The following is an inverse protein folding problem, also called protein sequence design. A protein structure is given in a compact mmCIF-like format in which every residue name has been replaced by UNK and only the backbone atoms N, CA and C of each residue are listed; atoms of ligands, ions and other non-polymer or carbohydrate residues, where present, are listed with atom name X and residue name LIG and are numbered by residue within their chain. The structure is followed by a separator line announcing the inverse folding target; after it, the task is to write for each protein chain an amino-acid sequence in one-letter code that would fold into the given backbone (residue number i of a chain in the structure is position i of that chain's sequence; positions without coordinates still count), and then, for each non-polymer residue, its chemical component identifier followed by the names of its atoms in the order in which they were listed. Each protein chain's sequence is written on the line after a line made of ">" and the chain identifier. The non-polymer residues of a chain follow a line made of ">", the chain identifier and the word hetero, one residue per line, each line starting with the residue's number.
data_IF_783097129768
#
_entry.id   IF_783097129768
#
_cell.length_a   1.000
_cell.length_b   1.000
_cell.length_c   1.000
_cell.angle_alpha   90.00
_cell.angle_beta   90.00
_cell.angle_gamma   90.00
#
_symmetry.space_group_name_H-M   'P 1'
#
loop_
_entity.id
_entity.type
_entity.pdbx_description
1 polymer ?
#
# COMPACT_ATOMS: atom_id res chain seq x y z
N UNK A 1 12.54 -3.61 6.57
CA UNK A 1 12.84 -4.53 7.32
C UNK A 1 13.75 -4.57 8.26
N UNK A 2 13.48 -4.24 9.59
CA UNK A 2 15.33 -3.83 10.49
C UNK A 2 16.17 -5.13 10.32
N UNK A 3 17.32 -5.16 10.15
CA UNK A 3 18.26 -5.46 10.18
C UNK A 3 18.79 -6.17 11.69
N UNK A 4 19.04 -7.28 12.18
CA UNK A 4 19.76 -7.87 13.78
C UNK A 4 20.12 -6.67 14.25
N UNK A 5 20.98 -6.04 13.53
CA UNK A 5 22.06 -4.71 13.81
C UNK A 5 21.38 -3.93 14.00
N UNK A 6 19.73 -3.45 13.41
CA UNK A 6 18.35 -2.32 13.88
C UNK A 6 18.06 -2.35 15.25
N UNK A 7 17.40 -4.00 15.03
CA UNK A 7 16.88 -3.99 16.43
C UNK A 7 17.45 -4.26 17.66
N UNK A 8 18.89 -4.41 17.61
CA UNK A 8 19.64 -3.90 18.53
C UNK A 8 20.52 -3.02 19.45
N UNK A 9 20.39 -2.37 18.50
CA UNK A 9 20.74 -0.61 18.77
C UNK A 9 19.38 0.44 18.28
N UNK A 10 17.98 -0.04 17.66
CA UNK A 10 16.98 1.22 17.80
C UNK A 10 15.50 0.37 18.31
N UNK A 11 15.69 -0.49 19.03
CA UNK A 11 14.53 -0.71 19.69
C UNK A 11 13.69 0.58 19.94
N UNK A 12 13.31 1.24 20.01
CA UNK A 12 12.53 3.09 20.31
C UNK A 12 13.88 3.22 20.47
N UNK A 13 14.81 3.73 19.42
CA UNK A 13 15.43 4.64 19.56
C UNK A 13 15.33 6.17 18.85
N UNK A 14 16.22 7.08 19.17
CA UNK A 14 16.05 8.26 18.05
C UNK A 14 16.31 7.90 16.55
N UNK A 15 16.62 7.14 16.05
CA UNK A 15 16.87 6.79 15.15
C UNK A 15 15.89 5.91 13.62
N UNK A 16 15.20 4.85 14.68
CA UNK A 16 13.97 4.41 13.68
C UNK A 16 12.79 4.91 14.70
N UNK A 17 12.13 5.61 13.94
CA UNK A 17 10.80 5.80 14.62
C UNK A 17 9.75 5.57 14.17
N UNK A 18 9.36 4.73 13.55
CA UNK A 18 8.11 4.30 12.62
C UNK A 18 7.92 5.35 11.67
N UNK A 19 8.43 6.39 11.90
CA UNK A 19 7.59 7.81 11.00
C UNK A 19 6.64 7.44 9.86
N UNK A 20 7.65 6.86 8.58
CA UNK A 20 7.69 6.93 7.46
C UNK A 20 6.64 5.07 7.48
N UNK A 21 7.58 4.37 7.89
CA UNK A 21 7.05 3.26 8.06
C UNK A 21 6.54 2.61 9.56
N UNK A 22 5.30 2.88 9.83
CA UNK A 22 4.48 3.29 8.79
C UNK A 22 2.83 4.22 9.70
N UNK A 23 3.83 5.27 10.38
CA UNK A 23 2.57 6.15 11.16
C UNK A 23 2.13 7.23 10.25
N UNK A 24 2.85 7.15 8.99
CA UNK A 24 2.25 8.63 7.96
C UNK A 24 1.44 7.77 7.04
N UNK A 25 1.38 6.55 6.70
CA UNK A 25 -0.13 5.65 6.40
C UNK A 25 -1.05 5.59 7.10
N UNK A 26 -0.79 5.60 8.49
CA UNK A 26 -1.71 5.14 9.66
C UNK A 26 -2.35 7.02 9.53
N UNK A 27 -1.23 7.75 9.55
CA UNK A 27 -2.26 9.33 9.41
C UNK A 27 -2.54 9.73 8.48
N UNK A 28 -2.68 9.29 7.39
CA UNK A 28 -3.31 9.64 5.85
C UNK A 28 -4.59 8.95 6.18
N UNK A 29 -4.65 7.51 6.65
CA UNK A 29 -5.70 6.41 6.61
C UNK A 29 -6.97 7.52 7.77
N UNK A 30 -6.56 7.93 8.81
CA UNK A 30 -7.50 8.58 9.93
C UNK A 30 -7.49 9.70 9.62
N UNK A 31 -7.25 10.96 8.78
CA UNK A 31 -7.53 12.03 7.89
C UNK A 31 -8.65 11.67 6.72
N UNK A 32 -8.34 10.72 6.01
CA UNK A 32 -9.38 10.33 5.04
C UNK A 32 -10.93 9.78 5.66
N UNK A 33 -10.62 9.10 6.72
CA UNK A 33 -11.65 8.37 7.60
C UNK A 33 -12.56 10.02 8.16
N UNK A 34 -11.83 10.91 8.99
CA UNK A 34 -12.15 12.10 9.15
C UNK A 34 -12.98 12.67 7.82
N UNK A 35 -12.49 12.99 6.59
CA UNK A 35 -12.94 13.92 5.94
C UNK A 35 -14.52 12.64 5.07
N UNK A 36 -13.97 11.39 5.42
CA UNK A 36 -15.68 10.50 4.50
C UNK A 36 -16.35 10.58 5.19
N UNK A 37 -16.22 10.76 6.51
CA UNK A 37 -17.25 10.26 7.46
C UNK A 37 -18.63 10.87 7.17
N UNK A 38 -18.87 11.93 6.56
CA UNK A 38 -20.22 12.45 6.53
C UNK A 38 -20.66 12.84 4.64
N UNK A 39 -19.74 12.18 3.98
CA UNK A 39 -19.68 12.11 2.84
C UNK A 39 -20.74 10.96 2.52
N UNK A 40 -21.92 10.30 1.89
CA UNK A 40 -22.59 9.65 1.42
C UNK A 40 -21.28 8.90 0.16
N UNK A 41 -20.98 7.58 -0.04
CA UNK A 41 -20.35 6.94 -0.41
C UNK A 41 -21.21 5.82 -1.08
N UNK A 42 -21.10 5.17 -2.43
CA UNK A 42 -21.39 4.36 -3.55
C UNK A 42 -21.54 3.08 -2.41
N UNK A 43 -19.85 2.63 -1.55
CA UNK A 43 -19.65 1.69 -1.64
C UNK A 43 -19.20 1.64 -0.10
N UNK A 44 -19.39 0.32 1.12
CA UNK A 44 -19.04 0.79 2.11
C UNK A 44 -17.41 0.63 2.08
N UNK A 45 -17.00 1.40 2.86
CA UNK A 45 -15.01 1.64 3.23
C UNK A 45 -15.05 1.52 4.58
N UNK A 46 -13.84 0.47 4.93
CA UNK A 46 -13.25 -0.26 6.14
C UNK A 46 -12.15 0.54 5.91
N UNK A 47 -11.93 1.25 7.30
CA UNK A 47 -10.22 1.70 7.74
C UNK A 47 -9.88 0.47 8.70
N UNK A 48 -8.98 0.01 8.41
CA UNK A 48 -8.09 -1.26 8.76
C UNK A 48 -6.36 -0.60 9.04
N UNK A 49 -6.06 -0.47 10.64
CA UNK A 49 -4.71 -0.39 11.26
C UNK A 49 -4.43 -2.10 11.28
N UNK A 50 -3.13 -2.41 10.80
CA UNK A 50 -2.50 -3.96 10.94
C UNK A 50 -1.80 -3.67 11.63
N UNK A 51 -1.34 -4.50 12.36
CA UNK A 51 0.02 -4.63 13.76
C UNK A 51 0.79 -5.82 12.60
N UNK A 52 2.01 -6.51 12.82
CA UNK A 52 3.05 -7.18 12.61
C UNK A 52 3.23 -7.38 11.03
N UNK A 53 3.54 -5.99 10.41
CA UNK A 53 3.63 -6.94 9.25
C UNK A 53 5.10 -6.91 8.88
N UNK A 54 6.23 -6.31 9.61
CA UNK A 54 7.49 -6.39 9.83
C UNK A 54 8.19 -8.30 9.92
N UNK A 55 6.73 -8.62 11.06
CA UNK A 55 7.14 -9.76 11.19
C UNK A 55 6.33 -11.35 10.30
N UNK A 56 5.95 -10.88 8.88
CA UNK A 56 5.15 -11.71 8.03
C UNK A 56 4.09 -11.33 7.34
N UNK A 57 3.65 -9.91 7.42
CA UNK A 57 2.20 -9.37 7.75
C UNK A 57 1.19 -10.35 8.52
N UNK A 58 1.53 -10.42 9.68
CA UNK A 58 0.96 -11.01 10.42
C UNK A 58 -1.01 -10.54 10.78
N UNK A 59 -1.13 -9.08 10.73
CA UNK A 59 -2.36 -8.65 10.73
C UNK A 59 -3.01 -8.83 9.48
N UNK A 60 -2.42 -8.41 8.22
CA UNK A 60 -3.13 -8.55 7.20
C UNK A 60 -3.51 -9.81 7.07
N UNK A 61 -2.35 -11.01 7.27
CA UNK A 61 -2.83 -12.51 7.21
C UNK A 61 -4.50 -12.88 8.22
N UNK A 62 -3.83 -12.55 9.35
CA UNK A 62 -5.10 -12.62 10.12
C UNK A 62 -6.58 -12.43 9.70
N UNK A 63 -6.43 -10.78 9.26
CA UNK A 63 -7.43 -10.30 8.85
C UNK A 63 -8.48 -11.18 7.63
N UNK A 64 -7.21 -11.37 6.52
CA UNK A 64 -8.10 -12.44 5.69
C UNK A 64 -8.33 -13.81 5.97
N UNK A 65 -7.77 -14.45 6.83
CA UNK A 65 -7.89 -15.46 7.43
C UNK A 65 -9.67 -15.45 8.17
N UNK A 66 -10.11 -14.58 9.02
CA UNK A 66 -11.14 -13.96 9.19
C UNK A 66 -12.64 -14.00 8.28
N UNK A 67 -11.95 -12.96 7.54
CA UNK A 67 -13.14 -12.97 6.48
C UNK A 67 -13.89 -13.86 5.55
N UNK A 68 -15.07 -13.99 5.95
CA UNK A 68 -15.70 -14.71 5.05
C UNK A 68 -15.64 -14.83 3.41
N UNK A 69 -15.95 -15.73 2.83
CA UNK A 69 -15.93 -16.10 1.36
C UNK A 69 -16.79 -15.12 0.91
N UNK A 70 -17.41 -14.56 0.99
CA UNK A 70 -18.91 -13.59 0.70
C UNK A 70 -17.97 -12.65 0.87
N UNK A 71 -17.66 -12.12 1.84
CA UNK A 71 -16.48 -10.65 2.35
C UNK A 71 -15.83 -10.76 1.28
N UNK A 72 -14.80 -11.94 0.77
CA UNK A 72 -13.55 -11.72 0.18
C UNK A 72 -14.44 -11.45 -1.46
N UNK A 73 -15.38 -12.15 -1.12
CA UNK A 73 -15.82 -11.91 -3.33
C UNK A 73 -16.94 -10.33 -3.27
N UNK A 74 -17.02 -9.61 -1.69
CA UNK A 74 -17.60 -8.54 -1.92
C UNK A 74 -16.35 -7.89 -1.96
N UNK A 75 -15.07 -7.66 -1.85
CA UNK A 75 -14.24 -6.52 -1.62
C UNK A 75 -14.05 -6.29 -2.90
N UNK A 76 -14.11 -5.29 -3.39
CA UNK A 76 -13.69 -4.70 -4.78
C UNK A 76 -12.14 -4.28 -4.80
N UNK A 77 -11.63 -3.62 -3.89
CA UNK A 77 -10.59 -2.85 -3.85
C UNK A 77 -9.75 -2.67 -2.19
N UNK A 78 -8.98 -2.85 -1.95
CA UNK A 78 -8.21 -2.66 -0.91
C UNK A 78 -6.69 -1.85 -1.13
N UNK A 79 -6.61 -0.29 -0.56
CA UNK A 79 -5.80 0.47 -0.54
C UNK A 79 -4.79 0.35 0.26
N UNK A 80 -3.57 -0.44 0.00
CA UNK A 80 -2.56 -0.12 0.80
C UNK A 80 -2.00 1.32 0.98
N UNK A 81 -1.37 1.75 1.99
CA UNK A 81 -1.03 3.31 2.52
C UNK A 81 0.34 2.47 3.27
N UNK A 82 1.50 2.75 2.78
CA UNK A 82 2.35 2.20 3.14
C UNK A 82 3.96 3.14 3.24
N UNK A 83 4.99 3.53 3.85
CA UNK A 83 5.81 4.45 3.29
C UNK A 83 5.72 5.63 2.38
N UNK A 84 5.02 6.94 3.17
CA UNK A 84 4.31 7.80 2.09
C UNK A 84 5.16 9.25 2.43
N UNK A 85 6.49 9.02 2.83
CA UNK A 85 7.40 9.74 2.94
C UNK A 85 8.88 10.34 1.76
N UNK A 86 9.49 8.87 2.30
CA UNK A 86 10.54 8.69 1.90
C UNK A 86 10.68 7.82 0.71
N UNK A 87 11.40 8.50 -0.36
CA UNK A 87 11.39 7.42 -1.53
C UNK A 87 11.81 8.62 -2.96
N UNK A 88 12.14 8.39 -4.05
CA UNK A 88 12.87 8.76 -5.33
C UNK A 88 11.32 9.87 -5.68
N UNK A 89 10.48 9.13 -5.96
CA UNK A 89 8.91 9.99 -5.82
C UNK A 89 7.59 8.65 -5.33
N UNK A 90 6.29 9.65 -5.58
CA UNK A 90 5.21 8.52 -4.60
C UNK A 90 4.79 7.93 -6.14
N UNK A 91 4.60 6.76 -5.43
CA UNK A 91 4.28 5.84 -6.58
C UNK A 91 2.19 5.01 -6.40
N UNK A 92 1.99 5.10 -7.41
CA UNK A 92 0.69 4.19 -7.46
C UNK A 92 1.12 2.90 -8.32
N UNK A 93 0.81 2.06 -7.68
CA UNK A 93 1.42 0.71 -7.86
C UNK A 93 -0.35 -0.62 -7.97
N UNK A 94 -0.19 -1.53 -8.83
CA UNK A 94 -1.64 -2.11 -8.77
C UNK A 94 -1.24 -3.31 -8.22
N UNK A 95 -2.06 -4.67 -7.42
CA UNK A 95 -1.79 -5.76 -7.27
C UNK A 95 -1.86 -6.86 -8.79
N UNK A 96 -0.80 -7.81 -8.57
CA UNK A 96 -0.74 -8.28 -9.92
C UNK A 96 -1.60 -9.34 -10.53
N UNK A 97 -2.39 -9.59 -9.31
CA UNK A 97 -3.80 -10.27 -9.67
C UNK A 97 -5.03 -9.70 -10.50
N UNK A 98 -4.61 -8.31 -10.13
CA UNK A 98 -6.02 -6.70 -10.46
C UNK A 98 -6.02 -6.81 -11.57
N UNK A 99 -7.07 -6.82 -11.79
CA UNK A 99 -7.60 -6.92 -13.17
C UNK A 99 -7.42 -5.66 -14.07
N UNK A 100 -7.64 -5.70 -15.62
CA UNK A 100 -6.85 -4.62 -16.48
C UNK A 100 -8.38 -3.44 -16.41
N UNK A 101 -9.33 -4.05 -16.11
CA UNK A 101 -10.35 -3.24 -16.35
C UNK A 101 -10.45 -2.44 -14.63
N UNK A 102 -9.79 -3.33 -13.64
CA UNK A 102 -9.56 -2.65 -12.34
C UNK A 102 -8.49 -1.29 -12.02
N UNK A 103 -7.35 -1.93 -12.53
CA UNK A 103 -6.23 -1.17 -13.01
C UNK A 103 -6.81 0.61 -13.37
N UNK A 104 -7.45 0.55 -14.69
CA UNK A 104 -7.88 1.44 -15.18
C UNK A 104 -8.46 2.75 -14.34
N UNK A 105 -9.80 1.87 -13.27
CA UNK A 105 -10.35 2.79 -12.68
C UNK A 105 -9.42 3.07 -11.28
N UNK A 106 -8.23 2.64 -10.84
CA UNK A 106 -7.73 2.76 -9.88
C UNK A 106 -6.52 3.69 -9.78
N UNK A 107 -5.67 2.70 -10.36
CA UNK A 107 -4.09 3.37 -10.65
C UNK A 107 -4.11 4.45 -11.23
N UNK A 108 -4.51 3.92 -12.31
CA UNK A 108 -4.49 4.76 -13.80
C UNK A 108 -5.16 6.15 -13.54
N UNK A 109 -6.73 6.44 -12.63
CA UNK A 109 -7.45 7.08 -12.19
C UNK A 109 -6.63 7.94 -11.28
N UNK A 110 -5.73 7.06 -10.68
CA UNK A 110 -5.39 8.13 -9.23
C UNK A 110 -4.24 8.64 -9.44
N UNK A 111 -3.71 8.22 -10.67
CA UNK A 111 -2.14 8.84 -11.58
C UNK A 111 -2.43 10.09 -11.87
N UNK A 112 -4.15 10.14 -12.67
CA UNK A 112 -4.74 11.00 -13.59
C UNK A 112 -5.57 12.33 -12.47
N UNK A 113 -5.70 11.88 -11.41
CA UNK A 113 -5.66 12.68 -10.32
C UNK A 113 -4.63 13.31 -9.72
N UNK A 114 -3.51 13.20 -9.02
CA UNK A 114 -2.36 13.58 -8.69
C UNK A 114 -2.34 14.45 -9.96
N UNK A 115 -1.74 14.54 -10.81
CA UNK A 115 -1.14 15.38 -12.13
C UNK A 115 -2.05 16.20 -11.58
N UNK A 116 -3.40 16.59 -11.62
CA UNK A 116 -4.31 17.31 -11.82
C UNK A 116 -4.53 18.24 -10.39
N UNK A 117 -3.86 17.92 -9.25
CA UNK A 117 -3.71 18.49 -8.04
C UNK A 117 -2.38 18.66 -7.84
N UNK A 118 -1.32 18.62 -9.35
CA UNK A 118 -0.02 18.97 -8.68
C UNK A 118 0.84 18.04 -8.06
N UNK A 119 0.50 16.75 -7.77
CA UNK A 119 1.39 15.66 -6.95
C UNK A 119 1.75 14.84 -8.02
N UNK A 120 3.34 14.66 -7.86
CA UNK A 120 4.12 14.08 -9.27
C UNK A 120 4.41 12.88 -8.37
N UNK A 121 3.57 12.09 -9.33
CA UNK A 121 3.02 10.71 -8.95
C UNK A 121 3.21 9.31 -10.24
N UNK A 122 4.26 8.58 -9.93
CA UNK A 122 4.63 7.41 -10.81
C UNK A 122 3.89 6.23 -10.66
N UNK A 123 4.39 5.53 -11.93
CA UNK A 123 4.00 4.05 -11.82
C UNK A 123 5.23 3.20 -11.36
N UNK A 124 5.53 1.95 -10.87
CA UNK A 124 6.44 0.98 -11.02
C UNK A 124 7.25 0.89 -12.73
N UNK A 125 8.21 1.32 -12.92
CA UNK A 125 8.86 1.45 -14.54
C UNK A 125 8.85 -0.11 -15.23
N UNK A 126 8.75 -1.30 -14.09
CA UNK A 126 9.05 -2.51 -14.43
C UNK A 126 10.18 -3.07 -14.58
N UNK A 127 11.43 -2.55 -14.19
CA UNK A 127 12.82 -2.49 -14.22
C UNK A 127 13.37 -4.09 -13.71
N UNK A 128 12.40 -4.54 -12.88
CA UNK A 128 12.52 -6.20 -12.58
C UNK A 128 11.37 -7.14 -12.94
N UNK A 129 11.70 -8.66 -14.02
CA UNK A 129 10.79 -9.03 -14.16
C UNK A 129 9.81 -9.89 -13.28
N UNK A 130 10.39 -9.91 -11.74
CA UNK A 130 9.70 -10.21 -10.97
C UNK A 130 8.35 -9.34 -10.36
N UNK A 131 8.29 -8.04 -10.75
CA UNK A 131 7.14 -6.97 -10.44
C UNK A 131 6.89 -6.27 -11.84
N UNK A 132 6.45 -6.58 -12.50
CA UNK A 132 6.37 -6.11 -13.90
C UNK A 132 5.60 -4.82 -13.71
N UNK A 133 5.57 -3.84 -14.74
CA UNK A 133 5.00 -2.41 -14.78
C UNK A 133 4.08 -2.15 -14.25
N UNK A 134 3.63 -1.29 -13.59
CA UNK A 134 2.74 -0.54 -12.59
C UNK A 134 2.47 -1.90 -11.47
N UNK A 135 2.75 -2.78 -11.53
CA UNK A 135 2.58 -3.92 -9.98
C UNK A 135 3.97 -2.97 -8.77
N UNK A 136 3.02 -3.71 -7.91
CA UNK A 136 3.65 -3.11 -6.54
C UNK A 136 3.73 -4.50 -6.23
N UNK A 137 4.33 -4.70 -4.39
CA UNK A 137 4.54 -5.55 -3.56
C UNK A 137 5.21 -5.36 -2.50
N UNK A 138 5.08 -6.27 -1.32
CA UNK A 138 6.19 -6.37 -0.41
C UNK A 138 5.53 -5.84 0.91
N UNK A 139 4.70 -5.44 0.95
CA UNK A 139 3.56 -4.69 2.02
C UNK A 139 2.44 -5.84 2.41
N UNK A 140 1.20 -5.49 3.68
CA UNK A 140 0.58 -5.86 3.72
C UNK A 140 -0.86 -6.25 2.33
N UNK A 141 -0.63 -5.59 1.56
CA UNK A 141 -1.05 -5.79 0.07
C UNK A 141 -1.35 -6.72 -0.38
N UNK A 142 0.22 -6.87 -0.26
CA UNK A 142 0.05 -8.69 -1.07
C UNK A 142 -0.43 -9.85 -0.42
N UNK A 143 -1.01 -9.92 0.87
CA UNK A 143 -1.60 -10.60 0.97
C UNK A 143 -2.93 -10.64 0.07
N UNK A 144 -3.32 -9.72 -0.01
CA UNK A 144 -4.74 -9.61 -0.47
C UNK A 144 -4.51 -9.94 -1.98
N UNK A 145 -3.59 -9.29 -2.78
CA UNK A 145 -3.26 -10.00 -4.20
C UNK A 145 -2.80 -11.01 -4.20
N UNK A 146 -2.27 -12.10 -3.64
CA UNK A 146 -2.17 -13.50 -3.73
C UNK A 146 -3.22 -14.48 -3.43
N UNK A 147 -4.37 -13.55 -2.89
CA UNK A 147 -6.02 -14.01 -2.45
C UNK A 147 -6.47 -13.62 -3.86
N UNK A 148 -6.31 -12.75 -4.45
CA UNK A 148 -7.08 -12.19 -5.98
C UNK A 148 -8.08 -11.42 -5.57
N UNK A 149 -7.94 -10.81 -4.61
CA UNK A 149 -8.24 -9.55 -4.24
C UNK A 149 -7.63 -8.25 -4.71
N UNK A 150 -8.57 -7.49 -5.68
CA UNK A 150 -7.98 -6.33 -6.57
C UNK A 150 -6.94 -5.23 -5.22
N UNK A 151 -6.04 -4.75 -5.68
CA UNK A 151 -4.94 -4.09 -4.71
C UNK A 151 -4.50 -2.47 -5.21
N UNK A 152 -4.11 -1.62 -4.84
CA UNK A 152 -3.78 -0.49 -5.09
C UNK A 152 -2.79 0.27 -3.88
N UNK A 153 -1.54 0.10 -4.34
CA UNK A 153 0.09 0.69 -3.61
C UNK A 153 -0.45 1.87 -3.77
N UNK A 154 -0.03 2.59 -2.49
CA UNK A 154 0.17 4.10 -2.13
C UNK A 154 1.69 4.09 -1.64
N UNK A 155 2.62 4.54 -1.99
CA UNK A 155 4.03 4.24 -1.59
C UNK A 155 5.07 5.24 -2.28
N UNK A 156 5.49 5.69 -1.11
CA UNK A 156 7.03 6.60 -2.08
C UNK A 156 7.99 5.81 -1.24
N UNK A 157 9.12 5.34 -2.55
CA UNK A 157 9.72 4.29 -2.37
C UNK A 157 10.60 4.46 -3.66
N UNK A 158 11.50 3.63 -4.14
CA UNK A 158 12.59 4.21 -4.89
C UNK A 158 12.78 3.46 -6.41
N UNK A 159 11.70 2.72 -6.78
CA UNK A 159 11.75 2.20 -8.03
C UNK A 159 11.96 2.90 -9.47
N UNK A 160 12.41 4.27 -9.45
CA UNK A 160 12.70 4.69 -10.57
C UNK A 160 14.13 4.32 -10.34
N UNK A 161 14.69 4.22 -9.07
CA UNK A 161 16.24 4.04 -8.93
C UNK A 161 16.50 2.64 -8.89
N UNK A 162 15.73 1.96 -9.80
CA UNK A 162 16.07 0.71 -9.84
C UNK A 162 16.06 -0.25 -9.31
N UNK A 163 16.09 0.11 -7.76
CA UNK A 163 15.64 -0.90 -6.70
C UNK A 163 14.59 -1.77 -7.40
N UNK A 164 15.08 -2.80 -6.16
CA UNK A 164 14.42 -4.56 -7.02
C UNK A 164 13.16 -4.57 -6.59
N UNK A 165 12.43 -3.75 -5.63
CA UNK A 165 11.56 -4.25 -4.96
C UNK A 165 10.88 -2.85 -4.85
N UNK A 166 11.79 -1.54 -5.23
CA UNK A 166 11.08 -0.23 -4.44
C UNK A 166 11.58 0.04 -3.56
N UNK A 167 12.30 -0.56 -2.71
CA UNK A 167 13.17 -0.42 -1.41
C UNK A 167 14.37 -0.33 -1.32
#
# INVERSE_FOLDING_TARGET
>A
PLSDADVDNNLGGLTLQGLDDNAAGLGVMLELAERLKNIPTKYSIRFVATSGEEEGKLGAENLLKRMSAEEKKKTLLVINLDNLIVGDKLYFNSGQSTPSSVRKLTRDRALALARTHGVYAATNPGGNPQYPKGTGCCNDGEVFDKAGIPVLYVEATNWALGKKDGY
#
